data_IF_098116012240
#
_entry.id   IF_098116012240
#
_cell.length_a   1.000
_cell.length_b   1.000
_cell.length_c   1.000
_cell.angle_alpha   90.00
_cell.angle_beta   90.00
_cell.angle_gamma   90.00
#
_symmetry.space_group_name_H-M   'P 1'
#
loop_
_entity.id
_entity.type
_entity.pdbx_description
1 polymer ?
#
# COMPACT_ATOMS: atom_id res chain seq x y z
N UNK A 1 4.94 -9.32 19.02
CA UNK A 1 6.06 -9.63 18.48
C UNK A 1 7.25 -9.41 19.39
N UNK A 2 8.31 -10.38 19.31
CA UNK A 2 9.25 -10.71 20.31
C UNK A 2 9.90 -9.43 20.23
N UNK A 3 10.55 -8.76 20.74
CA UNK A 3 11.12 -7.32 20.90
C UNK A 3 12.59 -7.49 20.30
N UNK A 4 13.34 -8.64 20.35
CA UNK A 4 14.29 -9.39 19.61
C UNK A 4 14.36 -9.14 17.99
N UNK A 5 12.97 -10.04 17.80
CA UNK A 5 12.99 -9.67 16.32
C UNK A 5 12.86 -7.82 15.68
N UNK A 6 12.27 -7.42 16.33
CA UNK A 6 11.99 -5.97 15.45
C UNK A 6 13.80 -5.46 16.01
N UNK A 7 14.08 -5.52 17.16
CA UNK A 7 15.45 -5.05 17.14
C UNK A 7 16.83 -5.65 16.19
N UNK A 8 16.45 -6.94 16.17
CA UNK A 8 17.64 -6.99 14.70
C UNK A 8 17.33 -6.53 13.61
N UNK A 9 15.55 -6.56 13.11
CA UNK A 9 15.32 -5.89 11.75
C UNK A 9 15.91 -3.75 11.76
N UNK A 10 15.52 -3.91 13.08
CA UNK A 10 15.62 -2.56 13.17
C UNK A 10 17.50 -2.30 12.82
N UNK A 11 18.17 -2.87 13.28
CA UNK A 11 19.91 -2.70 13.27
C UNK A 11 20.46 -3.37 12.10
N UNK A 12 19.77 -4.10 11.00
CA UNK A 12 19.77 -4.50 10.16
C UNK A 12 19.92 -3.46 8.94
N UNK A 13 18.28 -2.93 9.42
CA UNK A 13 18.10 -1.63 8.40
C UNK A 13 18.74 -0.54 8.41
N UNK A 14 19.71 -0.45 9.61
CA UNK A 14 20.50 1.08 9.92
C UNK A 14 21.46 0.31 9.72
N UNK A 15 22.47 -0.52 9.17
CA UNK A 15 23.41 -1.05 8.58
C UNK A 15 23.47 -0.96 7.38
N UNK A 16 22.73 -1.66 6.38
CA UNK A 16 22.19 -0.97 5.22
C UNK A 16 21.99 0.03 4.70
N UNK A 17 21.34 0.95 5.68
CA UNK A 17 21.34 2.56 5.16
C UNK A 17 22.80 3.05 5.35
N UNK A 18 23.47 2.59 6.48
CA UNK A 18 24.92 3.16 6.89
C UNK A 18 25.60 3.04 5.68
N UNK A 19 25.79 1.90 4.90
CA UNK A 19 26.39 0.84 3.80
C UNK A 19 26.22 1.99 2.55
N UNK A 20 25.06 2.02 2.21
CA UNK A 20 24.17 2.68 0.88
C UNK A 20 24.58 3.86 1.35
N UNK A 21 24.31 5.04 1.99
CA UNK A 21 24.99 6.05 2.65
C UNK A 21 25.86 6.94 2.62
N UNK A 22 27.06 5.99 3.11
CA UNK A 22 28.35 6.13 3.13
C UNK A 22 29.48 6.58 1.97
N UNK A 23 28.98 6.23 0.75
CA UNK A 23 29.44 6.11 -0.51
C UNK A 23 28.72 7.19 -1.84
N UNK A 24 27.68 8.07 -0.95
CA UNK A 24 26.64 8.72 -1.58
C UNK A 24 26.72 10.17 -1.56
N UNK A 25 27.31 10.60 -3.04
CA UNK A 25 27.65 11.73 -3.10
C UNK A 25 26.39 12.76 -3.03
N UNK A 26 26.21 13.45 -1.80
CA UNK A 26 24.95 14.78 -1.98
C UNK A 26 24.66 15.53 -2.95
N UNK A 27 26.53 15.74 -3.69
CA UNK A 27 26.04 17.30 -4.47
C UNK A 27 25.63 16.81 -5.38
N UNK A 28 25.71 14.92 -6.16
CA UNK A 28 25.38 14.57 -7.00
C UNK A 28 23.74 14.35 -7.12
N UNK A 29 23.30 14.00 -5.93
CA UNK A 29 21.72 13.70 -5.19
C UNK A 29 20.87 15.27 -5.68
N UNK A 30 21.76 16.08 -5.18
CA UNK A 30 20.93 17.73 -5.13
C UNK A 30 20.75 17.95 -6.56
N UNK A 31 22.10 17.73 -7.27
CA UNK A 31 21.79 17.89 -8.82
C UNK A 31 20.74 16.92 -9.54
N UNK A 32 21.01 15.47 -8.96
CA UNK A 32 20.05 14.54 -9.79
C UNK A 32 18.42 15.22 -9.69
N UNK A 33 17.85 15.75 -8.50
CA UNK A 33 16.87 16.34 -7.94
C UNK A 33 16.17 17.60 -8.10
N UNK A 34 17.41 18.18 -8.66
CA UNK A 34 17.08 19.60 -9.28
C UNK A 34 16.81 19.42 -11.14
N UNK A 35 17.57 18.64 -11.82
CA UNK A 35 17.88 18.03 -13.22
C UNK A 35 16.30 17.11 -13.60
N UNK A 36 15.45 16.92 -11.86
CA UNK A 36 14.35 15.93 -12.25
C UNK A 36 13.30 16.36 -13.30
N UNK A 37 12.97 15.88 -14.20
CA UNK A 37 11.64 16.18 -14.51
C UNK A 37 10.44 15.98 -13.83
N UNK A 38 9.87 17.32 -13.31
CA UNK A 38 9.00 17.28 -12.33
C UNK A 38 7.42 17.07 -12.44
N UNK A 39 7.42 16.99 -14.26
CA UNK A 39 6.18 16.32 -14.85
C UNK A 39 6.34 14.85 -14.98
N UNK A 40 6.82 14.49 -15.02
CA UNK A 40 6.68 12.90 -14.70
C UNK A 40 6.67 12.74 -12.91
N UNK A 41 7.45 13.41 -11.81
CA UNK A 41 6.61 13.05 -10.72
C UNK A 41 5.33 13.59 -10.24
N UNK A 42 4.88 14.36 -11.18
CA UNK A 42 3.34 15.22 -10.95
C UNK A 42 2.44 13.92 -11.95
N UNK A 43 3.07 13.51 -12.62
CA UNK A 43 2.06 12.42 -13.68
C UNK A 43 1.97 10.91 -12.77
N UNK A 44 3.39 10.47 -12.05
CA UNK A 44 3.51 9.61 -11.09
C UNK A 44 2.22 9.73 -9.96
N UNK A 45 2.30 10.86 -9.61
CA UNK A 45 1.55 11.12 -8.29
C UNK A 45 -0.29 11.02 -9.27
N UNK A 46 -0.26 11.26 -9.96
CA UNK A 46 -1.56 11.44 -10.68
C UNK A 46 -1.91 9.86 -10.55
N UNK A 47 -1.26 9.16 -11.32
CA UNK A 47 -1.74 7.83 -11.67
C UNK A 47 -1.86 7.16 -10.10
N UNK A 48 -1.18 7.26 -9.23
CA UNK A 48 -0.77 6.67 -7.45
C UNK A 48 -2.46 7.73 -7.15
N UNK A 49 -3.14 8.13 -7.26
CA UNK A 49 -4.07 8.93 -6.81
C UNK A 49 -5.29 7.86 -7.72
N UNK A 50 -5.14 7.94 -9.00
CA UNK A 50 -6.20 7.33 -9.73
C UNK A 50 -6.07 6.35 -8.95
N UNK A 51 -4.93 4.89 -8.65
CA UNK A 51 -4.82 3.52 -8.57
C UNK A 51 -5.62 3.78 -7.13
N UNK A 52 -5.44 4.79 -6.31
CA UNK A 52 -6.49 4.45 -5.12
C UNK A 52 -8.04 4.67 -5.71
N UNK A 53 -8.24 5.35 -6.36
CA UNK A 53 -9.78 5.83 -6.76
C UNK A 53 -9.97 4.31 -7.43
N UNK A 54 -9.60 4.23 -7.74
CA UNK A 54 -9.74 2.63 -9.07
C UNK A 54 -10.16 1.51 -7.54
N UNK A 55 -9.36 1.70 -6.85
CA UNK A 55 -9.01 0.53 -5.43
C UNK A 55 -10.52 0.81 -4.24
N UNK A 56 -10.49 2.25 -4.43
CA UNK A 56 -12.12 2.50 -3.73
C UNK A 56 -13.02 1.88 -4.39
N UNK A 57 -12.82 1.49 -5.65
CA UNK A 57 -14.23 1.70 -6.68
C UNK A 57 -14.57 -0.09 -6.36
N UNK A 58 -13.64 -0.84 -6.83
CA UNK A 58 -13.65 -1.92 -6.56
C UNK A 58 -14.10 -2.66 -5.47
N UNK A 59 -13.42 -2.30 -4.18
CA UNK A 59 -13.65 -2.36 -2.76
C UNK A 59 -15.88 -2.08 -2.42
N UNK A 60 -15.98 -0.74 -3.32
CA UNK A 60 -17.03 -0.71 -2.69
C UNK A 60 -17.80 -1.29 -3.31
N UNK A 61 -17.54 -2.09 -4.73
CA UNK A 61 -18.65 -3.41 -5.12
C UNK A 61 -18.30 -4.26 -4.65
N UNK A 62 -17.31 -4.82 -3.71
CA UNK A 62 -17.17 -6.14 -3.00
C UNK A 62 -17.97 -6.49 -1.76
N UNK A 63 -18.24 -4.71 -1.26
CA UNK A 63 -18.39 -4.03 0.26
C UNK A 63 -19.99 -4.22 -0.26
N UNK A 64 -20.62 -4.29 -1.39
CA UNK A 64 -22.32 -3.98 -2.00
C UNK A 64 -23.00 -5.56 -1.19
N UNK A 65 -22.88 -6.58 -1.21
CA UNK A 65 -23.68 -8.12 -0.14
C UNK A 65 -23.62 -7.52 1.26
N UNK A 66 -22.52 -6.62 1.66
CA UNK A 66 -22.81 -6.48 3.41
C UNK A 66 -23.26 -4.90 3.55
N UNK A 67 -23.15 -3.61 2.85
CA UNK A 67 -23.72 -2.42 2.46
C UNK A 67 -23.43 -2.02 1.45
N UNK A 68 -24.43 -1.18 0.86
CA UNK A 68 -24.13 -0.14 -0.79
C UNK A 68 -23.42 0.52 0.14
N UNK A 69 -22.33 1.53 -0.57
CA UNK A 69 -21.41 2.55 0.28
C UNK A 69 -20.96 3.36 -1.02
N UNK A 70 -21.00 4.45 -1.36
CA UNK A 70 -20.47 5.59 -2.24
C UNK A 70 -19.09 5.23 -2.42
N UNK A 71 -18.27 5.18 -3.13
CA UNK A 71 -16.75 5.13 -3.99
C UNK A 71 -15.86 6.30 -3.26
N UNK A 72 -16.67 7.19 -3.00
CA UNK A 72 -16.35 8.54 -2.63
C UNK A 72 -16.16 9.01 -1.59
N UNK A 73 -16.84 7.71 -0.58
CA UNK A 73 -17.13 8.61 0.86
C UNK A 73 -15.52 7.18 1.32
N UNK A 74 -15.19 5.59 0.62
CA UNK A 74 -14.47 4.97 0.88
C UNK A 74 -13.09 5.25 0.31
N UNK A 75 -13.38 6.45 -0.62
CA UNK A 75 -11.91 6.66 -0.84
C UNK A 75 -10.95 7.21 -0.01
N UNK A 76 -11.11 8.07 1.51
CA UNK A 76 -10.46 8.89 2.38
C UNK A 76 -10.43 7.44 3.26
N UNK A 77 -11.00 6.65 3.16
CA UNK A 77 -10.52 5.20 4.07
C UNK A 77 -9.92 4.20 3.42
N UNK A 78 -9.71 4.13 2.44
CA UNK A 78 -8.83 3.43 1.51
C UNK A 78 -7.01 4.22 1.85
N UNK A 79 -7.19 5.59 1.62
CA UNK A 79 -6.06 6.65 1.69
C UNK A 79 -5.99 6.43 3.46
N UNK A 80 -6.81 6.51 4.23
CA UNK A 80 -6.08 6.40 5.66
C UNK A 80 -5.39 4.69 5.61
N UNK A 81 -5.84 3.89 5.29
CA UNK A 81 -6.12 2.31 5.61
C UNK A 81 -4.18 2.31 4.63
N UNK A 82 -4.06 2.14 3.28
CA UNK A 82 -2.57 3.12 2.86
C UNK A 82 -1.54 3.35 3.46
N UNK A 83 -1.73 4.82 4.05
CA UNK A 83 -1.15 5.63 4.78
C UNK A 83 -0.63 4.82 5.86
N UNK A 84 -1.65 4.06 6.49
CA UNK A 84 -1.38 3.07 7.61
C UNK A 84 -0.32 2.19 7.22
N UNK A 85 -0.67 1.68 6.23
CA UNK A 85 0.88 0.28 5.84
C UNK A 85 1.96 0.94 5.39
N UNK A 86 2.21 2.28 5.38
CA UNK A 86 3.58 3.19 5.10
C UNK A 86 3.96 3.93 6.51
N UNK A 87 3.13 3.89 7.37
CA UNK A 87 3.81 4.32 8.66
C UNK A 87 3.82 3.78 9.94
N UNK A 88 2.89 2.09 10.37
CA UNK A 88 2.75 1.52 10.83
C UNK A 88 3.88 0.27 10.83
N UNK A 89 4.77 -0.07 11.94
CA UNK A 89 5.30 -1.45 11.98
C UNK A 89 3.92 -2.52 11.44
N UNK A 90 4.63 -4.26 10.90
CA UNK A 90 3.69 -5.22 10.63
C UNK A 90 2.64 -4.84 9.52
N UNK A 91 2.89 -3.59 8.95
CA UNK A 91 1.52 -3.05 7.96
C UNK A 91 0.28 -3.42 8.19
N UNK A 92 0.01 -3.08 9.24
CA UNK A 92 -1.36 -3.04 9.75
C UNK A 92 -2.40 -2.05 9.18
N UNK A 93 -2.14 -1.16 7.94
CA UNK A 93 -3.28 -0.29 7.69
C UNK A 93 -4.35 -1.25 7.67
N UNK A 94 -4.30 -2.05 7.17
CA UNK A 94 -6.14 -2.80 6.37
C UNK A 94 -6.47 -3.02 8.04
N UNK A 95 -6.53 -3.40 9.04
CA UNK A 95 -6.78 -2.84 10.48
C UNK A 95 -7.59 -1.78 10.88
N UNK A 96 -6.60 -0.68 10.06
CA UNK A 96 -7.27 0.67 10.60
C UNK A 96 -8.19 1.01 9.23
N UNK A 97 -8.23 0.36 8.33
CA UNK A 97 -9.08 0.40 7.12
C UNK A 97 -10.43 -0.24 7.66
N UNK A 98 -10.59 -1.40 8.23
CA UNK A 98 -11.52 -1.72 9.01
C UNK A 98 -11.80 -1.45 10.14
N UNK A 99 -11.17 -0.41 11.43
CA UNK A 99 -11.70 0.00 11.88
C UNK A 99 -12.26 1.32 12.22
N UNK A 100 -11.87 2.27 10.98
CA UNK A 100 -11.95 3.25 10.58
C UNK A 100 -13.44 3.23 9.63
N UNK A 101 -13.61 2.30 8.87
CA UNK A 101 -15.13 2.00 8.06
C UNK A 101 -15.99 1.07 9.31
N UNK A 102 -16.08 0.59 10.26
CA UNK A 102 -16.91 0.26 11.48
C UNK A 102 -16.95 1.04 12.06
N UNK A 103 -16.14 2.11 12.36
CA UNK A 103 -17.01 3.54 13.49
C UNK A 103 -17.74 4.85 12.24
N UNK A 104 -17.61 4.70 11.05
CA UNK A 104 -18.19 5.08 10.38
C UNK A 104 -19.53 4.82 10.14
N UNK A 105 -19.48 3.20 9.44
CA UNK A 105 -20.77 3.08 8.79
C UNK A 105 -21.36 2.24 9.77
N UNK A 106 -20.73 1.58 11.00
CA UNK A 106 -21.40 0.70 12.18
C UNK A 106 -21.52 -0.77 11.37
N UNK A 107 -20.83 -1.29 10.33
CA UNK A 107 -20.63 -2.12 10.14
C UNK A 107 -19.34 -3.61 10.78
N UNK A 108 -19.93 -4.03 11.18
CA UNK A 108 -19.16 -5.45 11.49
C UNK A 108 -17.81 -5.43 11.15
N UNK A 109 -16.45 -5.82 12.09
CA UNK A 109 -14.97 -5.36 11.72
C UNK A 109 -14.86 -6.78 11.14
N UNK A 110 -15.54 -7.63 11.10
CA UNK A 110 -15.27 -8.85 11.12
C UNK A 110 -15.90 -9.04 9.33
N UNK A 111 -16.45 -8.16 8.69
CA UNK A 111 -17.77 -8.65 7.59
C UNK A 111 -16.30 -7.57 6.93
N UNK A 112 -15.88 -6.72 7.32
CA UNK A 112 -15.37 -5.78 6.24
C UNK A 112 -13.80 -6.13 6.17
N UNK A 113 -13.37 -6.82 7.26
CA UNK A 113 -11.80 -7.81 7.27
C UNK A 113 -12.23 -9.14 6.43
N UNK A 114 -13.06 -9.28 6.36
CA UNK A 114 -13.36 -10.75 5.38
C UNK A 114 -13.69 -10.19 3.88
N UNK A 115 -14.03 -8.93 3.28
CA UNK A 115 -13.69 -8.59 2.24
C UNK A 115 -12.68 -8.15 1.91
N UNK A 116 -11.89 -7.33 2.91
CA UNK A 116 -10.26 -7.52 2.63
C UNK A 116 -9.33 -8.54 2.26
N UNK A 117 -10.15 -9.56 2.76
CA UNK A 117 -9.18 -10.81 2.60
C UNK A 117 -9.30 -11.78 1.10
N UNK A 118 -10.63 -11.56 1.06
CA UNK A 118 -11.47 -11.43 0.03
C UNK A 118 -10.43 -10.38 -1.37
N UNK A 119 -10.46 -9.67 -1.52
CA UNK A 119 -10.00 -8.53 -2.27
C UNK A 119 -8.35 -8.88 -2.53
N UNK A 120 -7.85 -9.35 -1.43
CA UNK A 120 -6.27 -9.78 -1.37
C UNK A 120 -5.96 -11.20 -1.70
N UNK A 121 -6.73 -12.08 -1.58
CA UNK A 121 -6.47 -13.20 -2.24
C UNK A 121 -6.83 -13.49 -3.57
N UNK A 122 -7.80 -12.67 -4.55
CA UNK A 122 -8.06 -12.08 -5.53
C UNK A 122 -7.18 -11.18 -6.49
N UNK A 123 -6.09 -10.36 -5.49
CA UNK A 123 -4.97 -9.86 -5.97
C UNK A 123 -3.86 -10.77 -6.28
N UNK A 124 -3.62 -11.62 -5.54
CA UNK A 124 -2.59 -12.89 -5.39
C UNK A 124 -2.83 -13.84 -6.71
N UNK A 125 -3.67 -13.71 -6.73
CA UNK A 125 -4.51 -14.96 -7.88
C UNK A 125 -4.27 -14.25 -8.94
N UNK A 126 -4.39 -13.16 -9.30
CA UNK A 126 -4.18 -12.25 -10.32
C UNK A 126 -2.75 -12.28 -10.75
N UNK A 127 -1.68 -11.57 -9.68
CA UNK A 127 -0.59 -11.80 -9.79
C UNK A 127 0.24 -13.16 -10.30
N UNK A 128 -0.47 -14.31 -9.52
CA UNK A 128 0.29 -16.10 -9.53
C UNK A 128 -0.30 -15.80 -11.52
N UNK A 129 -1.29 -15.42 -11.68
CA UNK A 129 -1.67 -15.81 -13.18
C UNK A 129 -0.56 -15.46 -13.85
N UNK A 130 -0.62 -13.97 -13.82
CA UNK A 130 0.26 -13.13 -14.58
C UNK A 130 1.61 -13.44 -14.27
N UNK A 131 2.58 -14.02 -13.32
CA UNK A 131 3.60 -14.54 -13.22
C UNK A 131 3.76 -16.37 -14.46
N UNK A 132 2.59 -16.91 -14.13
CA UNK A 132 2.50 -18.07 -15.03
C UNK A 132 2.81 -17.53 -16.62
N UNK A 133 1.40 -16.85 -16.94
CA UNK A 133 1.80 -16.21 -18.30
C UNK A 133 2.97 -15.45 -19.21
N UNK A 134 3.40 -14.44 -18.34
CA UNK A 134 4.37 -14.16 -18.31
C UNK A 134 5.73 -15.31 -19.00
N UNK A 135 6.20 -15.50 -20.17
CA UNK A 135 7.30 -16.10 -20.38
C UNK A 135 9.04 -15.30 -19.57
N UNK A 136 9.15 -16.57 -18.92
CA UNK A 136 9.86 -15.90 -18.33
C UNK A 136 11.22 -16.20 -19.28
N UNK A 137 11.72 -15.39 -19.50
CA UNK A 137 12.32 -14.93 -20.25
C UNK A 137 13.93 -15.22 -19.97
N UNK A 138 14.43 -16.06 -20.21
CA UNK A 138 15.53 -17.65 -20.32
C UNK A 138 17.05 -16.69 -20.84
N UNK A 139 17.38 -15.58 -19.95
CA UNK A 139 18.58 -15.07 -19.80
C UNK A 139 19.61 -15.32 -18.49
#
# INVERSE_FOLDING_TARGET
MSKVRLSIGLVISLALLYFTFRNLNWAEVGQALRSANYIYVALAALVILATFAVRAMRWSRLLRPVRVLAWRGLFSVVLIGFFGNYVLPAKTGELVRAYVLGKRESISKSAILGSIAVEKTMDTLILFIIFLITPTSNR
#
